data_IF_265427244955
#
_entry.id   IF_265427244955
#
_cell.length_a   1.000
_cell.length_b   1.000
_cell.length_c   1.000
_cell.angle_alpha   90.00
_cell.angle_beta   90.00
_cell.angle_gamma   90.00
#
_symmetry.space_group_name_H-M   'P 1'
#
loop_
_entity.id
_entity.type
_entity.pdbx_description
1 polymer ?
#
# COMPACT_ATOMS: atom_id res chain seq x y z
N UNK A 1 11.22 -6.69 -5.85
CA UNK A 1 11.15 -8.01 -5.19
C UNK A 1 10.36 -7.17 -2.92
N UNK A 2 9.50 -8.24 -3.00
CA UNK A 2 8.63 -7.54 -1.60
C UNK A 2 9.40 -8.50 -0.34
N UNK A 3 9.38 -7.84 0.69
CA UNK A 3 9.79 -7.98 1.98
C UNK A 3 8.18 -8.94 2.45
N UNK A 4 8.91 -9.86 3.26
CA UNK A 4 7.28 -10.35 3.99
C UNK A 4 6.87 -9.88 5.02
N UNK A 5 7.47 -9.00 5.61
CA UNK A 5 6.67 -7.94 6.31
C UNK A 5 5.39 -6.99 5.47
N UNK A 6 6.47 -6.93 4.63
CA UNK A 6 5.06 -5.95 3.42
C UNK A 6 4.09 -6.99 2.63
N UNK A 7 4.30 -8.33 2.63
CA UNK A 7 3.34 -9.23 1.56
C UNK A 7 2.14 -9.71 3.04
N UNK A 8 3.01 -10.25 4.19
CA UNK A 8 1.64 -10.36 5.19
C UNK A 8 0.48 -9.14 5.43
N UNK A 9 0.96 -8.03 5.17
CA UNK A 9 -0.12 -6.91 5.26
C UNK A 9 -1.22 -6.79 4.01
N UNK A 10 -0.67 -7.74 2.80
CA UNK A 10 -1.39 -7.93 1.58
C UNK A 10 -2.51 -8.78 1.84
N UNK A 11 -2.74 -9.88 3.23
CA UNK A 11 -3.65 -10.48 3.76
C UNK A 11 -5.04 -9.80 4.80
N UNK A 12 -4.67 -8.93 4.94
CA UNK A 12 -5.43 -7.56 5.49
C UNK A 12 -6.60 -7.26 4.75
N UNK A 13 -5.81 -6.91 3.18
CA UNK A 13 -6.77 -6.43 2.71
C UNK A 13 -7.31 -7.44 1.56
N UNK A 14 -8.92 -7.29 1.44
CA UNK A 14 -9.64 -8.42 1.11
C UNK A 14 -9.50 -8.64 -0.47
N UNK A 15 -9.24 -9.77 -0.93
CA UNK A 15 -8.77 -10.43 -2.18
C UNK A 15 -9.75 -9.75 -3.70
N UNK A 16 -10.17 -9.44 -3.75
CA UNK A 16 -10.76 -8.34 -4.58
C UNK A 16 -10.60 -6.84 -4.85
N UNK A 17 -9.93 -6.56 -3.62
CA UNK A 17 -8.84 -5.19 -3.83
C UNK A 17 -7.72 -5.57 -4.32
N UNK A 18 -7.16 -6.88 -3.51
CA UNK A 18 -5.79 -6.38 -3.48
C UNK A 18 -4.84 -6.57 -4.71
N UNK A 19 -5.22 -6.86 -6.00
CA UNK A 19 -4.66 -6.76 -7.51
C UNK A 19 -4.37 -5.27 -7.33
N UNK A 20 -5.18 -4.72 -6.87
CA UNK A 20 -5.36 -2.81 -7.48
C UNK A 20 -4.39 -2.79 -6.67
N UNK A 21 -4.16 -3.10 -5.39
CA UNK A 21 -3.34 -2.68 -4.20
C UNK A 21 -1.92 -2.53 -4.51
N UNK A 22 -1.83 -3.71 -4.72
CA UNK A 22 -0.60 -4.33 -5.19
C UNK A 22 0.07 -3.42 -6.32
N UNK A 23 -0.58 -3.11 -7.35
CA UNK A 23 -0.27 -2.26 -8.61
C UNK A 23 -0.01 -1.25 -8.12
N UNK A 24 -0.65 -0.66 -7.36
CA UNK A 24 -0.35 0.81 -6.81
C UNK A 24 0.90 1.15 -6.20
N UNK A 25 1.25 0.13 -5.07
CA UNK A 25 2.29 -0.22 -4.60
C UNK A 25 3.55 -0.13 -4.98
N UNK A 26 3.68 -0.87 -5.96
CA UNK A 26 4.74 -1.24 -6.89
C UNK A 26 4.98 -0.19 -7.70
N UNK A 27 4.24 0.71 -8.20
CA UNK A 27 4.31 2.06 -9.04
C UNK A 27 4.73 3.07 -8.31
N UNK A 28 4.36 2.96 -6.73
CA UNK A 28 4.86 3.79 -5.76
C UNK A 28 6.03 3.43 -5.16
N UNK A 29 6.87 2.56 -5.22
CA UNK A 29 8.08 2.07 -5.40
C UNK A 29 9.13 2.55 -6.31
N UNK A 30 8.72 2.15 -7.53
CA UNK A 30 8.97 2.62 -8.78
C UNK A 30 9.42 4.13 -9.02
N UNK A 31 8.44 4.64 -8.73
CA UNK A 31 8.71 5.87 -8.47
C UNK A 31 9.51 6.57 -7.29
N UNK A 32 9.64 5.93 -6.68
CA UNK A 32 10.79 5.88 -5.39
C UNK A 32 12.10 5.68 -5.80
N UNK A 33 12.51 5.08 -7.09
CA UNK A 33 13.94 4.37 -7.02
C UNK A 33 13.59 3.30 -6.19
N UNK A 34 12.97 2.93 -5.78
CA UNK A 34 13.24 1.47 -4.83
C UNK A 34 12.94 0.06 -5.39
N UNK A 35 14.11 -0.72 -5.26
CA UNK A 35 14.30 -2.11 -5.58
C UNK A 35 13.45 -3.41 -5.20
N UNK A 36 12.27 -2.88 -4.42
CA UNK A 36 11.11 -3.55 -3.99
C UNK A 36 10.27 -2.88 -2.81
N UNK A 37 9.65 -3.37 -2.41
CA UNK A 37 8.36 -2.87 -1.48
C UNK A 37 8.60 -3.73 -0.12
N UNK A 38 9.25 -2.52 0.45
CA UNK A 38 9.39 -2.65 2.37
C UNK A 38 8.01 -2.35 2.87
N UNK A 39 8.40 -2.67 4.44
CA UNK A 39 7.17 -2.55 5.31
C UNK A 39 7.32 -0.61 5.32
N UNK A 40 8.48 -0.28 5.80
CA UNK A 40 8.59 1.71 5.34
C UNK A 40 7.49 1.88 4.14
N UNK A 41 7.74 1.47 3.09
CA UNK A 41 7.07 2.05 1.88
C UNK A 41 5.42 1.83 2.06
N UNK A 42 5.07 0.50 2.35
CA UNK A 42 3.61 0.64 2.91
C UNK A 42 3.25 1.65 3.53
N UNK A 43 4.19 1.86 4.87
CA UNK A 43 3.73 3.13 5.61
C UNK A 43 3.43 4.30 5.15
N UNK A 44 4.50 4.77 4.84
CA UNK A 44 4.30 5.66 3.37
C UNK A 44 2.93 5.92 2.32
N UNK A 45 2.69 4.68 1.70
CA UNK A 45 1.64 4.61 0.69
C UNK A 45 0.58 4.74 1.26
N UNK A 46 0.06 3.81 2.36
CA UNK A 46 -0.86 4.27 3.59
C UNK A 46 -0.82 5.42 3.91
N UNK A 47 0.08 6.57 4.33
CA UNK A 47 0.54 7.69 5.14
C UNK A 47 -0.38 8.67 3.55
N UNK A 48 0.21 8.21 2.28
CA UNK A 48 -0.45 8.99 1.01
C UNK A 48 -1.50 9.07 0.81
N UNK A 49 -2.05 7.88 1.05
CA UNK A 49 -3.02 7.95 0.58
C UNK A 49 -4.07 7.67 1.34
N UNK A 50 -3.85 7.69 2.91
CA UNK A 50 -4.51 7.77 4.13
C UNK A 50 -5.00 9.02 4.10
N UNK A 51 -4.57 10.45 3.80
CA UNK A 51 -4.48 11.59 3.80
C UNK A 51 -5.51 11.87 2.08
N UNK A 52 -5.30 11.49 1.36
CA UNK A 52 -6.04 11.40 0.25
C UNK A 52 -7.30 10.45 0.12
N UNK A 53 -7.69 9.42 0.31
CA UNK A 53 -8.61 8.94 0.97
C UNK A 53 -9.50 9.21 2.24
N UNK A 54 -9.26 10.10 3.00
CA UNK A 54 -10.40 10.86 3.98
C UNK A 54 -11.45 10.80 3.86
N UNK A 55 -12.32 10.01 3.91
CA UNK A 55 -13.46 9.29 3.23
C UNK A 55 -14.60 10.56 3.66
N UNK A 56 -15.46 10.84 2.75
CA UNK A 56 -16.38 11.58 3.59
C UNK A 56 -17.82 10.35 4.61
N UNK A 57 -17.05 9.59 4.55
CA UNK A 57 -17.73 8.48 4.92
C UNK A 57 -16.80 7.55 6.31
N UNK A 58 -15.88 8.64 6.64
CA UNK A 58 -15.52 8.11 8.37
C UNK A 58 -16.51 8.86 9.54
N UNK A 59 -17.07 7.52 10.13
CA UNK A 59 -17.57 8.28 10.82
C UNK A 59 -17.45 8.34 12.00
N UNK A 60 -17.78 9.79 12.50
CA UNK A 60 -17.02 10.43 14.28
C UNK A 60 -16.77 9.41 14.75
#
# INVERSE_FOLDING_TARGET
MWEEGAKARLNNIPSFVRGTVVKAVEAFARSKGSNGVTVELMQEAKARWGRAMRSPFAKD
#
